data_IF_302815065106
#
_entry.id   IF_302815065106
#
_cell.length_a   1.000
_cell.length_b   1.000
_cell.length_c   1.000
_cell.angle_alpha   90.00
_cell.angle_beta   90.00
_cell.angle_gamma   90.00
#
_symmetry.space_group_name_H-M   'P 1'
#
loop_
_entity.id
_entity.type
_entity.pdbx_description
1 polymer ?
#
# COMPACT_ATOMS: atom_id res chain seq x y z
N UNK A 1 16.83 0.19 -3.73
CA UNK A 1 17.90 0.90 -3.52
C UNK A 1 17.63 1.98 -4.77
N UNK A 2 17.79 1.40 -5.80
CA UNK A 2 17.69 2.11 -6.97
C UNK A 2 16.49 2.62 -7.21
N UNK A 3 15.23 1.74 -7.16
CA UNK A 3 13.82 1.82 -7.20
C UNK A 3 13.47 2.74 -6.37
N UNK A 4 14.21 2.87 -4.75
CA UNK A 4 13.58 3.55 -3.90
C UNK A 4 14.20 5.01 -4.18
N UNK A 5 14.78 5.22 -4.92
CA UNK A 5 15.85 6.38 -5.08
C UNK A 5 14.82 6.89 -6.61
N UNK A 6 14.63 6.51 -7.38
CA UNK A 6 13.57 6.37 -8.42
C UNK A 6 12.28 6.72 -8.45
N UNK A 7 12.10 6.37 -7.45
CA UNK A 7 10.22 6.94 -6.59
C UNK A 7 10.23 7.81 -6.21
N UNK A 8 11.20 8.19 -5.14
CA UNK A 8 11.19 9.46 -4.03
C UNK A 8 11.89 10.85 -4.81
N UNK A 9 12.90 10.90 -5.47
CA UNK A 9 13.98 11.63 -5.65
C UNK A 9 12.95 12.54 -6.62
N UNK A 10 12.43 12.17 -7.24
CA UNK A 10 11.07 12.97 -8.35
C UNK A 10 10.65 13.84 -7.62
N UNK A 11 9.79 13.34 -6.56
CA UNK A 11 8.74 13.78 -5.61
C UNK A 11 9.47 14.98 -4.75
N UNK A 12 10.78 14.26 -4.10
CA UNK A 12 11.58 15.76 -3.87
C UNK A 12 12.08 16.74 -4.05
N UNK A 13 12.39 16.75 -5.93
CA UNK A 13 12.34 17.07 -6.59
C UNK A 13 11.26 18.72 -6.76
N UNK A 14 10.15 18.18 -7.21
CA UNK A 14 9.14 18.92 -7.16
C UNK A 14 8.71 19.69 -5.71
N UNK A 15 8.94 19.20 -4.70
CA UNK A 15 9.07 19.21 -3.40
C UNK A 15 9.49 20.39 -3.48
N UNK A 16 10.45 20.45 -3.28
CA UNK A 16 12.05 21.59 -3.12
C UNK A 16 11.63 23.05 -4.06
N UNK A 17 11.56 22.53 -5.50
CA UNK A 17 11.37 23.56 -6.81
C UNK A 17 9.96 24.54 -6.14
N UNK A 18 8.76 23.53 -5.56
CA UNK A 18 7.37 24.68 -5.37
C UNK A 18 8.00 25.14 -3.71
N UNK A 19 8.54 24.63 -3.11
CA UNK A 19 8.91 25.56 -1.55
C UNK A 19 10.09 26.78 -1.53
N UNK A 20 10.68 26.65 -3.03
CA UNK A 20 11.36 27.89 -3.13
C UNK A 20 10.82 28.56 -3.72
N UNK A 21 9.86 28.27 -4.92
CA UNK A 21 9.38 29.45 -5.80
C UNK A 21 7.69 29.96 -5.49
N UNK A 22 6.75 29.05 -5.15
CA UNK A 22 5.07 28.69 -5.30
C UNK A 22 4.61 29.36 -3.66
N UNK A 23 5.44 28.28 -3.25
CA UNK A 23 4.64 28.17 -1.83
C UNK A 23 6.18 28.01 -0.17
N UNK A 24 6.98 29.23 -0.21
CA UNK A 24 8.08 28.91 0.29
C UNK A 24 7.91 28.80 1.76
N UNK A 25 8.55 27.36 1.47
CA UNK A 25 8.59 26.52 3.05
C UNK A 25 9.32 26.95 4.33
N UNK A 26 9.02 27.15 5.39
CA UNK A 26 9.72 27.41 6.27
C UNK A 26 11.30 26.87 6.78
N UNK A 27 12.31 26.93 6.98
CA UNK A 27 14.18 26.13 6.89
C UNK A 27 13.61 25.00 7.62
N UNK A 28 12.49 25.08 9.07
CA UNK A 28 12.88 23.91 9.84
C UNK A 28 11.70 22.54 9.35
N UNK A 29 10.89 23.22 8.67
CA UNK A 29 10.26 22.28 7.61
C UNK A 29 10.53 21.48 6.60
N UNK A 30 11.66 22.60 5.76
CA UNK A 30 12.37 22.26 4.87
C UNK A 30 13.73 21.34 5.05
N UNK A 31 14.34 21.55 6.50
CA UNK A 31 15.18 20.76 6.93
C UNK A 31 14.80 19.27 7.61
N UNK A 32 13.27 19.22 7.80
CA UNK A 32 12.38 18.07 8.28
C UNK A 32 12.15 17.25 6.91
N UNK A 33 12.00 17.76 5.90
CA UNK A 33 11.69 17.07 4.87
C UNK A 33 12.92 16.34 4.17
N UNK A 34 14.37 17.18 4.06
CA UNK A 34 15.56 16.40 3.24
C UNK A 34 15.93 15.15 4.69
N UNK A 35 15.60 15.13 5.62
CA UNK A 35 16.06 14.10 6.44
C UNK A 35 15.02 12.89 6.53
N UNK A 36 13.71 13.21 6.53
CA UNK A 36 12.64 12.18 6.42
C UNK A 36 13.22 11.54 5.08
N UNK A 37 12.96 12.56 3.45
CA UNK A 37 13.95 12.01 2.68
C UNK A 37 14.76 10.79 2.63
N UNK A 38 16.00 11.12 3.31
CA UNK A 38 16.86 9.90 3.14
C UNK A 38 16.68 8.74 4.41
N UNK A 39 15.64 8.96 5.51
CA UNK A 39 14.60 7.77 6.02
C UNK A 39 13.95 7.31 5.33
N UNK A 40 13.19 7.60 4.69
CA UNK A 40 12.12 7.56 3.51
C UNK A 40 13.00 6.23 2.51
N UNK A 41 13.75 7.11 1.67
CA UNK A 41 15.04 6.48 0.70
C UNK A 41 15.37 5.09 1.16
N UNK A 42 15.96 5.16 2.44
CA UNK A 42 16.27 3.87 2.88
C UNK A 42 15.91 2.90 3.51
N UNK A 43 14.65 3.82 4.06
CA UNK A 43 13.45 2.60 4.63
C UNK A 43 12.62 1.68 3.68
N UNK A 44 12.33 2.63 2.95
CA UNK A 44 11.68 2.08 1.69
C UNK A 44 12.48 0.98 0.90
N UNK A 45 13.60 1.01 0.66
CA UNK A 45 15.13 0.27 0.33
C UNK A 45 14.93 -0.99 1.29
N UNK A 46 14.82 -1.06 2.17
CA UNK A 46 15.05 -2.42 3.49
C UNK A 46 13.80 -3.01 3.11
N UNK A 47 12.58 -2.28 3.21
CA UNK A 47 11.24 -2.42 3.23
C UNK A 47 11.22 -3.62 1.76
N UNK A 48 11.26 -2.86 0.78
CA UNK A 48 11.09 -4.18 -0.85
C UNK A 48 12.00 -4.78 -0.26
N UNK A 49 12.92 -5.12 -0.15
CA UNK A 49 14.01 -6.01 0.42
C UNK A 49 13.57 -7.13 0.70
N UNK A 50 13.18 -6.77 2.38
CA UNK A 50 12.56 -7.41 3.15
C UNK A 50 11.13 -8.28 2.96
N UNK A 51 10.35 -7.50 2.02
CA UNK A 51 9.20 -7.76 1.62
C UNK A 51 8.97 -8.89 0.46
N UNK A 52 10.11 -8.47 -0.82
CA UNK A 52 10.37 -9.80 -1.37
C UNK A 52 10.65 -11.04 -1.01
N UNK A 53 12.02 -10.89 0.20
CA UNK A 53 12.08 -12.30 0.38
C UNK A 53 11.03 -12.61 2.06
N UNK A 54 10.42 -12.12 2.10
CA UNK A 54 9.16 -13.30 2.86
C UNK A 54 8.56 -13.20 2.23
N UNK A 55 7.48 -12.02 1.50
CA UNK A 55 6.04 -12.02 1.35
C UNK A 55 5.70 -13.00 0.06
N UNK A 56 6.97 -13.29 -1.05
CA UNK A 56 6.84 -13.60 -2.43
C UNK A 56 6.58 -15.25 -1.88
N UNK A 57 8.25 -15.86 -1.49
CA UNK A 57 8.02 -17.43 -0.67
C UNK A 57 6.53 -17.59 -0.02
N UNK A 58 6.28 -16.72 0.58
CA UNK A 58 5.20 -17.32 1.44
C UNK A 58 3.71 -17.05 0.83
N UNK A 59 3.97 -16.40 0.19
CA UNK A 59 2.51 -16.48 -0.82
C UNK A 59 2.92 -17.66 -1.88
N UNK A 60 3.21 -17.82 -2.54
CA UNK A 60 3.75 -18.93 -3.18
C UNK A 60 3.29 -20.43 -2.70
N UNK A 61 3.86 -20.35 -1.16
CA UNK A 61 3.65 -21.67 -0.28
C UNK A 61 2.17 -21.75 -0.14
N UNK A 62 1.44 -20.89 0.40
CA UNK A 62 -0.08 -20.33 0.64
C UNK A 62 -0.77 -20.95 -0.51
N UNK A 63 -0.61 -20.32 -1.78
CA UNK A 63 -1.26 -20.53 -2.80
C UNK A 63 -1.50 -21.64 -3.90
N UNK A 64 -0.01 -22.65 -3.53
CA UNK A 64 0.22 -23.84 -3.45
C UNK A 64 -0.56 -25.15 -2.40
N UNK A 65 -0.60 -24.63 -1.15
CA UNK A 65 -1.54 -25.45 -0.37
C UNK A 65 -3.12 -25.04 -0.01
N UNK A 66 -3.44 -24.13 -0.21
CA UNK A 66 -5.09 -23.71 -0.18
C UNK A 66 -5.69 -24.58 -1.75
N UNK A 67 -4.84 -24.73 -2.68
CA UNK A 67 -5.11 -25.13 -4.06
C UNK A 67 -5.31 -27.01 -3.91
N UNK A 68 -4.31 -27.46 -2.87
CA UNK A 68 -4.21 -28.63 -2.57
C UNK A 68 -5.59 -29.38 -1.84
N UNK A 69 -5.89 -28.28 -1.00
CA UNK A 69 -6.66 -28.61 -0.17
C UNK A 69 -8.24 -29.35 -0.84
N UNK A 70 -8.28 -28.58 -2.16
CA UNK A 70 -9.31 -29.05 -3.00
C UNK A 70 -11.29 -28.59 -2.32
N UNK A 71 -10.99 -28.39 -0.89
CA UNK A 71 -12.02 -28.03 -0.41
C UNK A 71 -12.08 -26.00 -0.26
N UNK A 72 -13.44 -25.90 -0.84
CA UNK A 72 -13.79 -24.49 -1.32
C UNK A 72 -13.71 -23.66 0.02
N UNK A 73 -14.46 -24.22 1.23
CA UNK A 73 -14.32 -23.71 2.32
C UNK A 73 -12.72 -23.44 2.81
N UNK A 74 -12.28 -24.30 2.89
CA UNK A 74 -10.46 -23.62 3.27
C UNK A 74 -10.02 -22.62 2.18
N UNK A 75 -10.10 -23.03 1.07
CA UNK A 75 -9.62 -21.71 0.11
C UNK A 75 -10.46 -20.46 0.48
N UNK A 76 -11.81 -20.33 0.70
CA UNK A 76 -12.45 -19.14 1.57
C UNK A 76 -11.96 -18.81 2.43
N UNK A 77 -12.18 -19.33 3.64
CA UNK A 77 -11.85 -19.00 4.60
C UNK A 77 -9.98 -18.36 4.95
N UNK A 78 -9.19 -19.23 4.06
CA UNK A 78 -7.46 -19.00 4.39
C UNK A 78 -7.63 -18.34 3.86
N UNK A 79 -8.33 -17.40 2.27
CA UNK A 79 -7.86 -16.56 1.68
C UNK A 79 -8.25 -15.20 2.22
N UNK A 80 -9.58 -15.31 2.82
CA UNK A 80 -10.46 -14.23 3.54
C UNK A 80 -9.51 -13.74 4.61
N UNK A 81 -9.27 -14.67 5.37
CA UNK A 81 -7.99 -14.32 7.06
C UNK A 81 -6.43 -13.61 6.74
N UNK A 82 -5.91 -14.35 5.05
CA UNK A 82 -5.29 -14.23 4.49
C UNK A 82 -4.88 -12.24 4.12
N UNK A 83 -6.02 -12.32 3.50
CA UNK A 83 -6.46 -10.79 2.76
C UNK A 83 -6.12 -9.63 3.68
N UNK A 84 -6.94 -10.13 4.78
CA UNK A 84 -6.66 -9.02 6.33
C UNK A 84 -5.54 -8.99 6.71
N UNK A 85 -4.90 -10.39 6.85
CA UNK A 85 -3.71 -9.79 7.28
C UNK A 85 -2.33 -9.14 7.15
N UNK A 86 -2.36 -9.40 6.19
CA UNK A 86 -1.13 -8.65 5.06
C UNK A 86 -1.88 -6.98 4.46
N UNK A 87 -2.97 -7.16 4.11
CA UNK A 87 -3.72 -5.36 4.43
C UNK A 87 -3.32 -4.35 5.34
N UNK A 88 -3.68 -5.32 6.77
CA UNK A 88 -3.93 -4.61 8.11
C UNK A 88 -1.98 -4.55 8.42
N UNK A 89 -0.93 -4.84 7.71
CA UNK A 89 0.30 -5.49 7.52
C UNK A 89 1.11 -4.07 6.35
N UNK A 90 0.03 -3.57 6.10
CA UNK A 90 0.70 -2.61 5.12
C UNK A 90 0.88 -1.09 5.73
N UNK A 91 1.76 -0.53 5.52
CA UNK A 91 2.09 0.50 5.64
C UNK A 91 1.38 1.76 4.84
N UNK A 92 1.38 1.93 3.97
CA UNK A 92 0.60 2.79 3.24
C UNK A 92 -1.20 3.41 3.92
N UNK A 93 -1.83 2.13 4.53
CA UNK A 93 -2.84 1.99 4.52
C UNK A 93 -2.79 2.54 6.04
N UNK A 94 -1.66 2.75 7.40
CA UNK A 94 -1.52 3.21 8.29
C UNK A 94 -1.59 4.95 7.99
N UNK A 95 -0.78 5.28 7.29
CA UNK A 95 -0.10 6.38 6.47
C UNK A 95 -1.74 7.11 6.26
N UNK A 96 -2.44 6.29 5.30
CA UNK A 96 -3.72 6.88 4.83
C UNK A 96 -4.75 7.23 6.40
N UNK A 97 -5.08 6.57 6.93
CA UNK A 97 -5.35 6.10 8.30
C UNK A 97 -5.14 7.56 8.88
N UNK A 98 -4.28 7.73 9.25
CA UNK A 98 -3.44 8.93 10.00
C UNK A 98 -3.68 10.39 9.59
N UNK A 99 -4.30 9.94 8.16
CA UNK A 99 -4.89 11.54 7.30
C UNK A 99 -6.52 11.44 7.59
N UNK A 100 -7.34 11.00 7.97
CA UNK A 100 -8.58 10.86 7.96
C UNK A 100 -9.12 11.08 9.51
N UNK A 101 -8.70 11.92 10.21
CA UNK A 101 -9.47 12.21 11.50
C UNK A 101 -10.82 12.34 11.78
N UNK A 102 -11.38 12.01 10.90
CA UNK A 102 -13.04 11.83 11.37
C UNK A 102 -13.51 10.45 11.32
N UNK A 103 -12.78 9.79 11.33
CA UNK A 103 -13.06 7.96 11.11
C UNK A 103 -11.66 7.91 12.17
N UNK A 104 -12.01 7.05 13.33
CA UNK A 104 -10.79 6.17 14.15
C UNK A 104 -10.00 5.51 12.80
N UNK A 105 -8.74 5.30 12.78
CA UNK A 105 -7.77 4.69 12.12
C UNK A 105 -8.26 3.29 12.43
N UNK A 106 -8.44 2.97 13.42
CA UNK A 106 -8.53 1.25 13.59
C UNK A 106 -9.62 0.75 12.43
N UNK A 107 -10.86 1.72 12.46
CA UNK A 107 -12.58 1.30 11.61
C UNK A 107 -11.89 1.48 10.16
N UNK A 108 -10.70 2.25 10.01
CA UNK A 108 -10.14 2.65 8.67
C UNK A 108 -9.83 1.02 8.24
N UNK A 109 -8.66 1.16 8.74
CA UNK A 109 -7.87 -0.11 8.46
C UNK A 109 -8.37 -1.20 8.57
N UNK A 110 -9.26 -1.67 9.83
CA UNK A 110 -10.10 -3.24 9.53
C UNK A 110 -11.22 -3.27 8.67
N UNK A 111 -11.31 -1.95 8.43
CA UNK A 111 -12.81 -2.00 7.18
C UNK A 111 -12.16 -2.36 5.94
N UNK A 112 -10.91 -1.53 5.46
CA UNK A 112 -10.48 -1.88 4.41
C UNK A 112 -9.52 -3.31 4.28
N UNK A 113 -9.08 -3.47 5.25
CA UNK A 113 -8.53 -4.95 5.24
C UNK A 113 -9.55 -6.34 5.23
N UNK A 114 -10.73 -5.93 5.53
CA UNK A 114 -12.51 -6.78 5.59
C UNK A 114 -12.47 -6.49 3.96
N UNK A 115 -12.46 -5.23 3.29
CA UNK A 115 -12.41 -5.17 1.72
C UNK A 115 -11.45 -6.03 1.02
N UNK A 116 -10.21 -6.03 1.25
CA UNK A 116 -9.53 -6.56 0.16
C UNK A 116 -9.83 -7.96 0.58
N UNK A 117 -10.11 -8.71 1.85
CA UNK A 117 -10.35 -9.98 1.91
C UNK A 117 -11.15 -10.85 1.72
N UNK A 118 -12.49 -10.03 1.57
CA UNK A 118 -13.84 -10.91 0.55
C UNK A 118 -13.13 -10.31 -0.66
N UNK A 119 -12.66 -9.52 -1.69
CA UNK A 119 -12.25 -9.28 -2.78
C UNK A 119 -11.19 -10.32 -3.51
N UNK A 120 -10.20 -10.64 -2.12
CA UNK A 120 -9.31 -11.93 -2.36
C UNK A 120 -9.99 -13.11 -2.63
N UNK A 121 -10.72 -13.19 -1.95
CA UNK A 121 -11.80 -14.43 -1.93
C UNK A 121 -12.74 -14.34 -3.17
N UNK A 122 -13.06 -13.56 -3.99
CA UNK A 122 -13.79 -12.89 -4.91
C UNK A 122 -13.20 -13.63 -6.12
N UNK A 123 -11.70 -12.98 -6.07
CA UNK A 123 -10.89 -12.96 -6.95
C UNK A 123 -10.08 -14.15 -7.25
N UNK A 124 -9.56 -15.42 -6.13
CA UNK A 124 -9.38 -16.76 -6.40
C UNK A 124 -10.81 -17.55 -6.36
N UNK A 125 -12.28 -16.83 -6.41
CA UNK A 125 -13.34 -17.80 -6.69
C UNK A 125 -13.77 -17.38 -8.49
N UNK A 126 -12.91 -16.59 -8.63
CA UNK A 126 -12.99 -16.53 -9.98
C UNK A 126 -12.28 -17.14 -11.13
N UNK A 127 -10.82 -17.49 -10.34
CA UNK A 127 -10.11 -18.31 -10.92
C UNK A 127 -10.62 -19.61 -11.18
N UNK A 128 -11.10 -20.17 -10.07
CA UNK A 128 -11.81 -21.56 -10.05
C UNK A 128 -12.50 -21.88 -10.86
N UNK A 129 -13.85 -20.43 -10.96
CA UNK A 129 -15.00 -20.71 -11.90
C UNK A 129 -14.93 -20.58 -13.49
N UNK A 130 -13.29 -19.56 -13.47
CA UNK A 130 -13.27 -19.43 -15.08
C UNK A 130 -13.85 -18.43 -15.46
N UNK A 131 -14.70 -17.40 -14.57
CA UNK A 131 -15.11 -16.45 -14.73
C UNK A 131 -14.10 -15.38 -15.44
N UNK A 132 -14.63 -14.54 -16.47
CA UNK A 132 -13.53 -13.32 -17.05
C UNK A 132 -13.65 -12.06 -16.15
N UNK A 133 -12.13 -11.77 -16.10
CA UNK A 133 -11.90 -10.69 -15.34
C UNK A 133 -12.32 -9.21 -15.35
N UNK A 134 -12.77 -9.19 -16.81
CA UNK A 134 -13.80 -7.70 -17.21
C UNK A 134 -14.96 -7.50 -17.07
N UNK A 135 -15.85 -8.47 -16.96
CA UNK A 135 -16.85 -8.23 -16.54
C UNK A 135 -17.46 -7.92 -15.12
N UNK A 136 -16.42 -8.86 -14.35
CA UNK A 136 -16.49 -8.11 -12.43
C UNK A 136 -16.00 -6.72 -12.49
N UNK A 137 -14.94 -6.62 -13.70
CA UNK A 137 -14.45 -5.23 -12.93
C UNK A 137 -15.50 -4.22 -13.26
N UNK A 138 -16.13 -4.17 -14.61
CA UNK A 138 -17.40 -3.58 -15.14
C UNK A 138 -18.18 -3.54 -14.29
N UNK A 139 -18.72 -4.70 -13.53
CA UNK A 139 -19.95 -4.59 -12.73
C UNK A 139 -19.51 -4.13 -11.30
N UNK A 140 -18.24 -4.24 -10.55
CA UNK A 140 -18.13 -3.60 -9.20
C UNK A 140 -17.48 -2.14 -9.50
N UNK A 141 -16.84 -1.47 -10.54
CA UNK A 141 -16.70 -0.46 -10.73
C UNK A 141 -18.05 0.76 -11.41
N UNK A 142 -19.10 -0.10 -11.65
CA UNK A 142 -20.54 0.27 -12.23
C UNK A 142 -21.10 0.68 -10.57
N UNK A 143 -21.06 -0.39 -9.59
CA UNK A 143 -21.25 -0.32 -8.28
C UNK A 143 -20.81 0.81 -7.30
N UNK A 144 -19.20 0.81 -7.66
CA UNK A 144 -18.35 2.07 -6.89
C UNK A 144 -18.69 3.54 -7.41
N UNK A 145 -19.00 3.68 -8.24
CA UNK A 145 -19.41 5.15 -9.47
C UNK A 145 -20.73 5.35 -8.36
N UNK A 146 -21.81 4.11 -8.69
CA UNK A 146 -22.93 4.18 -8.11
C UNK A 146 -23.09 4.43 -6.79
N UNK A 147 -22.27 3.98 -5.95
CA UNK A 147 -21.92 4.73 -4.39
C UNK A 147 -21.50 5.95 -3.87
N UNK A 148 -20.31 6.42 -4.75
CA UNK A 148 -20.12 7.23 -5.11
C UNK A 148 -20.95 8.93 -5.10
N UNK A 149 -21.98 8.48 -5.89
CA UNK A 149 -22.67 9.71 -5.87
C UNK A 149 -23.62 9.95 -4.82
N UNK A 150 -23.94 8.84 -3.81
CA UNK A 150 -24.54 8.94 -2.68
C UNK A 150 -23.17 9.59 -1.41
N UNK A 151 -22.20 9.58 -1.76
CA UNK A 151 -21.08 9.92 -0.67
C UNK A 151 -20.85 11.06 -1.16
N UNK A 152 -19.88 12.01 0.00
CA UNK A 152 -19.92 13.29 0.15
C UNK A 152 -18.61 13.52 -0.58
N UNK A 153 -17.92 14.32 -1.39
CA UNK A 153 -17.16 14.82 -2.13
C UNK A 153 -15.84 14.57 -1.61
N UNK A 154 -16.02 14.62 -0.28
CA UNK A 154 -14.61 14.83 0.81
C UNK A 154 -14.11 13.54 0.83
N UNK A 155 -14.77 12.50 0.96
CA UNK A 155 -14.41 10.93 1.18
C UNK A 155 -14.46 10.34 -0.32
N UNK A 156 -14.43 11.19 -1.65
CA UNK A 156 -13.79 10.62 -2.89
C UNK A 156 -12.38 10.16 -2.95
N UNK A 157 -11.60 11.53 -2.34
CA UNK A 157 -10.29 11.30 -2.50
C UNK A 157 -9.66 10.28 -1.50
N UNK A 158 -10.27 9.92 -0.27
CA UNK A 158 -9.78 9.22 0.93
C UNK A 158 -10.68 7.55 -0.10
N UNK A 159 -11.45 7.06 -0.66
CA UNK A 159 -11.86 5.99 -0.89
C UNK A 159 -10.83 5.50 -2.13
N UNK A 160 -10.84 6.25 -3.75
CA UNK A 160 -10.26 6.10 -4.47
C UNK A 160 -8.47 5.90 -4.02
N UNK A 161 -7.96 6.82 -3.39
CA UNK A 161 -6.66 6.37 -2.77
C UNK A 161 -6.59 4.96 -1.72
N UNK A 162 -7.58 4.61 -1.29
CA UNK A 162 -7.60 3.47 -0.96
C UNK A 162 -7.40 2.61 -1.27
N UNK A 163 -8.14 2.27 -2.63
CA UNK A 163 -7.68 1.35 -3.58
C UNK A 163 -6.43 1.06 -4.04
N UNK A 164 -5.41 2.62 -4.32
CA UNK A 164 -4.27 2.42 -4.30
C UNK A 164 -3.27 2.00 -3.27
N UNK A 165 -3.66 2.33 -1.94
CA UNK A 165 -2.88 1.80 -1.11
C UNK A 165 -2.74 0.48 -0.45
N UNK A 166 -3.73 -0.41 -1.63
CA UNK A 166 -3.63 -1.65 -1.30
C UNK A 166 -2.74 -2.82 -2.24
N UNK A 167 -2.47 -1.82 -3.13
CA UNK A 167 -1.17 -2.01 -4.36
C UNK A 167 0.32 -1.97 -3.84
N UNK A 168 0.55 -1.69 -2.62
CA UNK A 168 1.60 -1.28 -2.13
C UNK A 168 2.33 -2.58 -2.15
N UNK A 169 3.74 -2.36 -1.46
CA UNK A 169 5.03 -3.12 -1.80
C UNK A 169 5.28 -4.58 -0.68
N UNK A 170 4.29 -4.65 -0.34
CA UNK A 170 3.99 -5.72 0.83
C UNK A 170 2.44 -6.83 0.05
N UNK A 171 1.81 -5.97 -0.09
CA UNK A 171 0.61 -6.65 -0.86
C UNK A 171 0.83 -7.24 -1.87
N UNK A 172 1.03 -6.56 -2.76
CA UNK A 172 1.42 -6.88 -4.50
C UNK A 172 2.04 -8.02 -4.35
N UNK A 173 3.52 -7.93 -4.23
CA UNK A 173 4.16 -9.52 -4.28
C UNK A 173 3.62 -10.63 -3.49
N UNK A 174 2.80 -10.48 -2.22
CA UNK A 174 2.14 -11.43 -1.99
C UNK A 174 0.81 -11.93 -2.68
N UNK A 175 0.10 -11.23 -3.27
CA UNK A 175 -1.16 -11.47 -4.06
C UNK A 175 -1.07 -12.42 -5.23
N UNK A 176 0.22 -11.56 -6.01
CA UNK A 176 1.00 -12.20 -7.51
C UNK A 176 2.02 -13.34 -6.66
N UNK A 177 3.06 -13.50 -5.81
CA UNK A 177 3.02 -14.76 -5.49
C UNK A 177 1.61 -15.85 -5.37
N UNK A 178 1.07 -15.23 -4.21
CA UNK A 178 -0.24 -16.25 -4.27
C UNK A 178 -0.85 -17.09 -5.43
N UNK A 179 -0.88 -16.09 -6.35
CA UNK A 179 -1.83 -16.14 -7.65
C UNK A 179 -0.55 -17.09 -8.55
N UNK A 180 -0.02 -16.88 -8.22
CA UNK A 180 1.50 -17.78 -9.40
C UNK A 180 1.42 -19.68 -8.70
N UNK A 181 0.98 -19.52 -7.21
CA UNK A 181 1.49 -20.68 -6.15
C UNK A 181 -0.66 -21.48 -6.55
N UNK A 182 -1.14 -20.91 -6.49
CA UNK A 182 -2.64 -21.17 -7.41
C UNK A 182 -2.65 -21.68 -8.54
N UNK A 183 -2.11 -20.80 -9.68
CA UNK A 183 -1.87 -21.24 -11.43
C UNK A 183 -1.04 -22.79 -11.77
N UNK A 184 0.14 -22.72 -10.44
CA UNK A 184 0.98 -24.10 -10.44
C UNK A 184 0.73 -25.42 -9.98
N UNK A 185 -0.32 -25.23 -9.60
CA UNK A 185 -1.34 -26.76 -9.31
C UNK A 185 -2.30 -26.49 -10.57
N UNK A 186 -2.60 -25.95 -11.21
CA UNK A 186 -3.76 -26.00 -12.15
C UNK A 186 -3.40 -26.46 -13.52
N UNK A 187 -1.83 -26.43 -13.84
CA UNK A 187 -1.13 -26.69 -15.21
C UNK A 187 -1.60 -25.75 -16.27
N UNK A 188 -2.02 -24.42 -16.18
CA UNK A 188 -2.74 -23.81 -16.66
C UNK A 188 -1.81 -22.35 -17.48
N UNK A 189 -1.88 -21.96 -18.91
CA UNK A 189 -1.18 -21.29 -19.45
C UNK A 189 -1.57 -19.91 -19.18
N UNK A 190 -2.36 -19.81 -18.24
CA UNK A 190 -3.24 -18.13 -18.46
C UNK A 190 -2.56 -18.03 -16.69
N UNK A 191 -1.65 -18.53 -16.40
CA UNK A 191 -1.15 -17.73 -14.90
C UNK A 191 -1.02 -16.39 -14.36
N UNK A 192 -0.12 -15.65 -15.62
CA UNK A 192 -0.04 -14.42 -15.67
C UNK A 192 -0.72 -13.15 -15.48
N UNK A 193 -1.49 -13.79 -16.52
CA UNK A 193 -3.04 -12.94 -16.52
C UNK A 193 -3.95 -13.09 -14.67
N UNK A 194 -3.77 -14.06 -14.98
CA UNK A 194 -4.87 -14.41 -13.35
C UNK A 194 -4.37 -13.86 -11.96
N UNK A 195 -2.76 -13.94 -12.04
CA UNK A 195 -2.30 -12.99 -10.78
C UNK A 195 -2.51 -11.81 -11.23
N UNK A 196 -2.73 -10.88 -11.99
CA UNK A 196 -2.48 -9.47 -12.28
C UNK A 196 -4.17 -9.48 -12.02
N UNK A 197 -5.15 -10.23 -12.35
CA UNK A 197 -6.52 -9.76 -11.79
C UNK A 197 -6.89 -9.73 -10.46
N UNK A 198 -6.24 -10.66 -9.49
CA UNK A 198 -6.39 -10.92 -8.07
C UNK A 198 -6.20 -9.52 -7.71
N UNK A 199 -5.00 -8.71 -7.96
CA UNK A 199 -4.53 -7.53 -7.33
C UNK A 199 -5.75 -6.47 -7.89
N UNK A 200 -5.58 -6.30 -9.24
CA UNK A 200 -7.04 -5.62 -9.78
C UNK A 200 -8.39 -5.51 -8.98
N UNK A 201 -8.70 -6.75 -8.67
CA UNK A 201 -9.99 -6.96 -7.91
C UNK A 201 -9.72 -6.64 -6.41
N UNK A 202 -8.55 -6.59 -5.69
CA UNK A 202 -8.29 -6.86 -4.13
C UNK A 202 -8.12 -4.97 -3.97
N UNK A 203 -8.14 -3.83 -5.03
CA UNK A 203 -7.87 -3.02 -5.20
C UNK A 203 -9.56 -2.30 -5.23
N UNK A 204 -10.19 -2.76 -5.40
CA UNK A 204 -11.93 -2.14 -5.46
C UNK A 204 -12.68 -2.41 -4.34
N UNK A 205 -11.98 -4.16 -3.61
CA UNK A 205 -13.04 -3.68 -1.91
C UNK A 205 -12.56 -2.80 -1.47
N UNK A 206 -11.23 -2.02 -1.00
CA UNK A 206 -11.40 -0.88 -0.37
C UNK A 206 -11.67 0.57 -0.69
N UNK A 207 -11.99 0.49 -2.17
CA UNK A 207 -12.67 2.10 -2.35
C UNK A 207 -14.16 1.24 -2.04
N UNK A 208 -14.97 0.39 -1.99
CA UNK A 208 -16.21 0.20 -1.76
C UNK A 208 -16.28 0.21 -0.57
N UNK A 209 -15.55 0.09 0.61
CA UNK A 209 -15.56 -0.28 2.08
C UNK A 209 -15.18 1.10 2.71
N UNK A 210 -14.55 2.34 2.07
CA UNK A 210 -14.35 3.79 2.34
C UNK A 210 -15.71 4.10 1.86
N UNK A 211 -16.38 4.29 0.99
CA UNK A 211 -17.42 4.64 0.22
C UNK A 211 -18.52 4.20 1.24
N UNK A 212 -18.80 3.01 1.95
CA UNK A 212 -19.98 2.35 2.51
C UNK A 212 -19.32 3.02 4.03
N UNK A 213 -18.21 2.98 4.42
CA UNK A 213 -17.89 4.55 5.72
C UNK A 213 -18.23 5.48 5.83
N UNK A 214 -17.84 6.42 4.22
CA UNK A 214 -18.44 7.27 3.86
C UNK A 214 -19.64 8.22 4.16
N UNK A 215 -20.86 6.65 4.06
CA UNK A 215 -22.15 6.51 4.17
C UNK A 215 -22.56 6.48 5.25
N UNK A 216 -22.08 5.96 6.15
CA UNK A 216 -22.16 5.73 8.14
C UNK A 216 -21.13 7.04 8.56
N UNK A 217 -20.54 7.75 8.08
CA UNK A 217 -19.68 8.48 8.85
C UNK A 217 -20.05 9.71 8.37
N UNK A 218 -20.94 10.89 8.73
CA UNK A 218 -20.97 12.33 8.31
C UNK A 218 -20.27 13.18 9.31
N UNK A 219 -19.22 13.50 8.30
CA UNK A 219 -18.30 13.86 9.33
C UNK A 219 -18.72 15.60 9.14
N UNK A 220 -18.78 16.21 10.43
CA UNK A 220 -19.02 17.57 10.63
C UNK A 220 -17.84 18.50 10.55
N UNK A 221 -17.40 18.91 9.21
CA UNK A 221 -15.98 19.37 9.38
C UNK A 221 -15.48 18.87 8.68
N UNK A 222 -13.96 19.36 7.49
CA UNK A 222 -12.81 18.85 6.86
C UNK A 222 -12.87 17.41 7.03
N UNK A 223 -12.46 16.29 6.02
CA UNK A 223 -12.37 15.02 6.42
C UNK A 223 -10.58 14.80 6.72
N UNK A 224 -9.56 15.81 6.26
CA UNK A 224 -8.23 16.21 6.36
C UNK A 224 -7.98 16.76 7.77
N UNK A 225 -6.78 16.67 8.26
CA UNK A 225 -6.10 17.68 9.38
C UNK A 225 -4.65 17.85 8.93
N UNK A 226 -4.72 19.49 9.04
CA UNK A 226 -3.60 20.14 8.54
C UNK A 226 -2.33 19.33 10.09
N UNK A 227 -1.40 18.78 8.92
CA UNK A 227 -0.09 18.24 10.43
C UNK A 227 0.56 19.68 10.67
N UNK A 228 0.99 19.54 12.16
CA UNK A 228 1.38 20.10 12.61
C UNK A 228 2.93 20.04 12.42
N UNK A 229 3.70 21.32 11.68
CA UNK A 229 5.11 21.29 11.51
C UNK A 229 6.17 20.79 13.02
N UNK A 230 6.91 20.40 12.72
CA UNK A 230 7.85 20.14 14.04
C UNK A 230 8.42 21.55 14.15
N UNK A 231 8.48 21.82 15.39
CA UNK A 231 9.06 23.55 15.83
C UNK A 231 10.48 22.82 16.47
N UNK A 232 11.39 22.92 15.30
CA UNK A 232 12.53 22.84 15.86
C UNK A 232 13.45 24.22 15.48
N UNK A 233 14.19 24.49 16.31
CA UNK A 233 15.32 26.07 16.18
C UNK A 233 16.24 25.70 15.30
N UNK A 234 16.96 24.26 15.61
CA UNK A 234 18.25 24.31 14.69
C UNK A 234 18.25 23.14 14.28
N UNK A 235 19.40 21.93 13.54
CA UNK A 235 19.66 20.73 13.02
C UNK A 235 19.65 19.71 14.08
N UNK A 236 19.95 20.13 15.59
CA UNK A 236 20.05 19.30 16.79
C UNK A 236 18.60 18.75 17.05
N UNK A 237 18.00 19.61 17.42
CA UNK A 237 16.32 19.72 17.69
C UNK A 237 15.89 19.02 16.70
N UNK A 238 15.53 19.23 15.50
CA UNK A 238 15.14 18.52 14.54
C UNK A 238 15.69 17.06 14.33
N UNK A 239 16.60 16.59 14.70
CA UNK A 239 17.09 15.17 14.80
C UNK A 239 16.55 15.11 15.81
N UNK A 240 16.41 14.95 16.80
CA UNK A 240 16.53 14.79 18.17
C UNK A 240 14.88 14.40 18.38
N UNK A 241 13.95 15.19 17.10
CA UNK A 241 12.54 14.89 16.93
C UNK A 241 12.38 13.66 16.22
N UNK A 242 13.26 13.33 15.16
CA UNK A 242 13.35 12.25 14.42
C UNK A 242 13.24 11.11 15.64
N UNK A 243 14.95 10.82 16.47
CA UNK A 243 14.89 10.14 17.16
C UNK A 243 14.03 9.38 18.44
N UNK A 244 13.38 10.68 18.80
CA UNK A 244 12.15 10.71 19.71
C UNK A 244 10.65 9.95 18.92
N UNK A 245 11.09 10.05 17.78
CA UNK A 245 9.79 9.39 17.23
C UNK A 245 9.78 8.09 16.51
N UNK A 246 10.94 7.90 16.39
CA UNK A 246 11.35 6.59 16.48
C UNK A 246 10.96 5.27 17.01
N UNK A 247 11.13 5.11 18.60
CA UNK A 247 10.43 4.24 19.35
C UNK A 247 8.78 3.93 18.94
N UNK A 248 7.92 5.18 19.01
CA UNK A 248 6.58 4.94 18.71
C UNK A 248 6.80 4.39 17.00
N UNK A 249 6.81 4.07 16.30
CA UNK A 249 7.20 3.94 14.32
C UNK A 249 7.73 2.69 14.97
N UNK A 250 8.31 2.28 15.63
CA UNK A 250 9.30 0.67 15.99
C UNK A 250 7.91 -0.20 16.70
N UNK A 251 7.37 0.62 17.76
CA UNK A 251 6.27 -0.11 18.33
C UNK A 251 4.67 -0.60 17.18
N UNK A 252 4.41 0.64 16.34
CA UNK A 252 3.52 0.34 15.34
C UNK A 252 3.71 -0.55 14.66
N UNK A 253 4.84 -0.33 14.11
CA UNK A 253 5.71 -1.27 12.69
C UNK A 253 5.66 -2.99 13.79
N UNK A 254 5.59 -3.30 14.78
CA UNK A 254 5.94 -4.30 15.43
C UNK A 254 4.50 -5.43 15.87
N UNK A 255 3.12 -4.38 15.90
CA UNK A 255 2.06 -4.36 15.85
C UNK A 255 1.29 -4.63 14.50
N UNK A 256 1.60 -3.79 13.46
CA UNK A 256 1.14 -4.04 12.28
C UNK A 256 2.04 -5.46 11.08
N UNK A 257 3.28 -5.90 12.03
CA UNK A 257 4.08 -6.93 11.62
C UNK A 257 3.72 -8.28 12.31
N UNK A 258 2.86 -8.08 13.37
CA UNK A 258 2.67 -9.28 14.42
C UNK A 258 1.36 -10.45 13.78
N UNK A 259 0.80 -9.89 12.48
CA UNK A 259 -0.09 -10.48 12.57
C UNK A 259 0.31 -11.74 11.54
N UNK A 260 1.39 -11.05 10.48
CA UNK A 260 2.20 -11.85 9.65
C UNK A 260 2.91 -13.10 9.94
N UNK A 261 3.54 -12.56 11.21
CA UNK A 261 4.83 -13.48 11.99
C UNK A 261 4.05 -14.56 12.56
N UNK A 262 3.18 -14.37 13.62
CA UNK A 262 1.83 -15.09 14.08
C UNK A 262 1.48 -16.36 12.77
N UNK A 263 1.08 -15.91 11.68
CA UNK A 263 0.23 -16.61 10.55
C UNK A 263 1.71 -17.21 10.02
N UNK A 264 2.86 -16.85 9.51
CA UNK A 264 3.80 -17.89 9.05
C UNK A 264 4.04 -19.32 10.14
N UNK A 265 4.13 -18.61 11.64
CA UNK A 265 4.70 -19.72 12.65
C UNK A 265 3.55 -20.94 12.42
N UNK A 266 2.18 -20.29 12.67
CA UNK A 266 0.92 -20.87 12.50
C UNK A 266 0.92 -21.90 11.13
N UNK A 267 1.16 -21.43 10.07
CA UNK A 267 1.37 -22.12 8.78
C UNK A 267 2.71 -22.80 8.64
N UNK A 268 3.77 -23.00 9.28
CA UNK A 268 4.71 -23.99 9.32
C UNK A 268 4.85 -24.86 10.46
N UNK A 269 4.09 -24.75 11.43
CA UNK A 269 3.80 -25.51 12.33
C UNK A 269 2.35 -26.98 11.61
N UNK A 270 1.60 -26.14 10.95
CA UNK A 270 0.45 -27.31 10.64
C UNK A 270 0.55 -27.83 9.59
N UNK A 271 1.67 -26.99 8.18
CA UNK A 271 1.79 -27.54 6.99
C UNK A 271 3.34 -28.00 7.20
N UNK A 272 4.13 -27.31 7.95
CA UNK A 272 5.52 -28.21 7.49
C UNK A 272 5.96 -28.31 6.25
N UNK A 273 5.90 -27.52 5.47
CA UNK A 273 6.28 -27.35 4.10
C UNK A 273 7.60 -26.51 3.74
N UNK A 274 7.87 -25.33 4.78
CA UNK A 274 9.12 -24.66 4.27
C UNK A 274 10.26 -25.30 4.85
N UNK A 275 10.74 -25.07 3.88
CA UNK A 275 12.68 -25.97 4.72
C UNK A 275 12.71 -25.02 5.30
N UNK A 276 13.87 -25.25 6.34
CA UNK A 276 14.79 -24.50 7.14
C UNK A 276 15.01 -23.17 6.64
N UNK A 277 15.65 -23.43 5.66
CA UNK A 277 16.79 -22.07 4.75
C UNK A 277 15.39 -21.40 4.13
N UNK A 278 14.25 -21.60 3.55
CA UNK A 278 13.52 -20.49 3.64
C UNK A 278 12.74 -20.02 4.94
N UNK A 279 12.38 -20.59 5.90
CA UNK A 279 12.13 -20.27 7.13
C UNK A 279 13.18 -19.28 7.64
N UNK A 280 14.32 -19.28 7.50
CA UNK A 280 15.06 -17.90 8.05
C UNK A 280 15.75 -17.31 7.09
N UNK A 281 15.17 -17.01 5.69
CA UNK A 281 15.27 -16.23 4.86
C UNK A 281 14.24 -15.34 4.92
N UNK A 282 13.06 -15.82 5.59
CA UNK A 282 11.60 -15.26 5.72
C UNK A 282 11.67 -14.14 6.67
N UNK A 283 12.47 -14.86 7.61
CA UNK A 283 12.55 -14.57 9.04
C UNK A 283 13.73 -13.43 9.36
N UNK A 284 14.72 -13.37 8.22
CA UNK A 284 15.27 -12.06 8.15
C UNK A 284 14.75 -10.99 6.88
N UNK A 285 13.98 -11.68 5.81
CA UNK A 285 12.91 -10.76 5.37
C UNK A 285 12.43 -9.57 6.20
N UNK A 286 11.64 -10.43 7.32
CA UNK A 286 10.69 -9.66 8.10
C UNK A 286 11.22 -8.54 9.13
N UNK A 287 12.62 -8.91 9.56
CA UNK A 287 13.59 -8.29 10.06
C UNK A 287 13.76 -7.32 9.25
N UNK A 288 13.90 -7.11 7.85
CA UNK A 288 14.35 -6.02 7.00
C UNK A 288 12.40 -5.37 6.76
N UNK A 289 11.64 -5.66 6.80
CA UNK A 289 10.37 -5.10 6.86
C UNK A 289 10.47 -4.38 7.91
N UNK A 290 10.67 -4.74 8.64
CA UNK A 290 10.64 -4.48 10.37
C UNK A 290 11.41 -3.04 10.87
N UNK A 291 12.40 -2.81 10.19
CA UNK A 291 13.33 -1.86 10.51
C UNK A 291 13.42 -1.12 9.07
N UNK A 292 12.83 -1.50 8.08
CA UNK A 292 12.64 -0.79 6.86
C UNK A 292 11.48 0.26 7.14
N UNK A 293 10.15 -0.44 7.39
CA UNK A 293 9.02 -0.02 7.65
C UNK A 293 9.24 1.46 8.67
N UNK A 294 9.55 0.92 9.55
CA UNK A 294 10.07 2.13 11.16
C UNK A 294 10.59 3.17 10.49
N UNK A 295 11.53 3.09 9.29
CA UNK A 295 12.23 4.19 9.28
C UNK A 295 11.64 5.14 7.99
N UNK A 296 10.65 3.78 7.06
CA UNK A 296 9.66 4.63 6.02
C UNK A 296 8.77 5.68 7.30
N UNK A 297 7.94 5.40 8.07
CA UNK A 297 6.94 5.95 8.73
C UNK A 297 7.38 7.22 9.16
N UNK A 298 8.70 6.89 9.98
CA UNK A 298 9.11 8.29 10.76
C UNK A 298 9.31 9.09 9.85
N UNK A 299 10.25 9.24 8.50
CA UNK A 299 10.06 9.59 7.62
C UNK A 299 9.05 10.61 7.02
N UNK A 300 8.06 9.94 6.80
CA UNK A 300 6.77 10.29 6.29
C UNK A 300 5.99 11.47 7.13
N UNK A 301 5.71 10.77 8.78
CA UNK A 301 4.81 11.52 9.21
C UNK A 301 5.49 12.78 9.98
N UNK A 302 7.00 12.79 10.18
CA UNK A 302 7.86 13.80 11.13
C UNK A 302 8.29 15.02 9.94
N UNK A 303 8.53 14.10 8.39
CA UNK A 303 9.43 15.22 6.83
C UNK A 303 7.83 15.40 6.38
N UNK A 304 8.05 14.11 5.18
CA UNK A 304 6.78 14.03 4.55
C UNK A 304 5.55 15.12 4.55
N UNK A 305 4.67 14.60 5.37
CA UNK A 305 3.47 14.69 5.62
C UNK A 305 3.46 16.04 6.38
N UNK A 306 4.02 16.70 6.79
CA UNK A 306 3.87 18.29 7.36
C UNK A 306 4.15 19.21 6.27
N UNK A 307 4.94 18.91 5.21
CA UNK A 307 5.18 19.56 4.28
C UNK A 307 4.68 19.88 3.14
N UNK A 308 3.76 18.20 2.72
CA UNK A 308 3.38 17.90 1.99
C UNK A 308 1.69 19.06 2.09
N UNK A 309 1.21 18.82 3.57
CA UNK A 309 0.11 19.40 4.21
C UNK A 309 0.27 21.27 4.32
N UNK A 310 1.36 21.37 4.51
CA UNK A 310 1.78 22.74 4.20
C UNK A 310 1.59 23.63 2.55
N UNK A 311 1.98 22.67 1.68
CA UNK A 311 2.20 23.36 0.10
C UNK A 311 0.99 22.95 -0.08
N UNK A 312 -0.17 22.16 -0.12
CA UNK A 312 -1.14 21.54 -0.33
C UNK A 312 -2.10 23.04 0.10
N UNK A 313 -1.87 22.94 1.68
CA UNK A 313 -2.70 24.34 2.08
C UNK A 313 -2.36 25.88 1.71
N UNK A 314 -1.15 26.35 1.53
CA UNK A 314 -0.71 27.30 0.72
C UNK A 314 -0.85 27.51 -0.50
N UNK A 315 -0.89 26.70 -1.31
CA UNK A 315 -1.32 27.00 -2.82
C UNK A 315 -2.82 26.77 -3.08
N UNK A 316 -3.86 25.81 -2.76
CA UNK A 316 -5.24 26.19 -2.21
C UNK A 316 -5.49 27.26 -2.06
N UNK A 317 -5.02 28.16 -0.88
CA UNK A 317 -5.28 29.64 -0.77
C UNK A 317 -4.70 30.69 -1.35
N UNK A 318 -3.92 30.58 -2.76
CA UNK A 318 -3.86 31.48 -3.49
C UNK A 318 -4.82 31.39 -4.51
N UNK A 319 -4.58 32.57 -5.07
CA UNK A 319 -5.76 33.00 -6.37
C UNK A 319 -5.16 32.43 -7.45
N UNK A 320 -4.06 31.90 -8.04
CA UNK A 320 -4.15 30.65 -8.61
C UNK A 320 -4.27 29.11 -8.17
N UNK A 321 -4.78 28.56 -7.88
CA UNK A 321 -5.31 27.36 -7.04
C UNK A 321 -5.39 26.38 -7.92
N UNK A 322 -5.82 26.83 -9.27
CA UNK A 322 -5.83 25.82 -10.43
C UNK A 322 -4.82 25.23 -10.54
N UNK A 323 -3.40 25.87 -10.16
CA UNK A 323 -2.04 25.25 -10.38
C UNK A 323 -2.13 24.00 -10.18
N UNK A 324 -2.96 23.49 -8.86
CA UNK A 324 -2.79 22.29 -8.21
C UNK A 324 -2.62 21.22 -9.47
N UNK A 325 -3.66 21.25 -10.17
CA UNK A 325 -3.88 20.25 -11.15
C UNK A 325 -3.03 20.00 -11.65
N UNK A 326 -1.77 21.00 -12.49
CA UNK A 326 -0.75 20.31 -13.41
C UNK A 326 -0.09 19.49 -12.72
N UNK A 327 0.24 20.46 -11.06
CA UNK A 327 1.43 19.75 -10.25
C UNK A 327 0.90 18.56 -9.77
N UNK A 328 -0.10 17.89 -9.38
CA UNK A 328 -0.82 16.77 -9.32
C UNK A 328 -0.73 15.96 -10.46
N UNK A 329 -1.14 16.10 -11.80
CA UNK A 329 -0.46 15.50 -12.93
C UNK A 329 0.43 15.05 -13.15
N UNK A 330 2.05 15.87 -12.67
CA UNK A 330 3.05 15.28 -12.28
C UNK A 330 3.32 14.76 -11.39
N UNK A 331 2.91 14.93 -10.64
CA UNK A 331 3.38 13.88 -9.28
C UNK A 331 2.99 12.70 -9.24
N UNK A 332 1.37 12.20 -9.74
CA UNK A 332 0.82 11.39 -9.99
C UNK A 332 1.23 10.52 -11.44
N UNK A 333 1.88 11.15 -12.43
CA UNK A 333 2.96 10.41 -13.50
C UNK A 333 3.74 9.61 -12.28
N UNK A 334 4.51 10.53 -11.62
CA UNK A 334 6.09 9.76 -10.69
C UNK A 334 5.21 8.79 -9.93
N UNK A 335 3.85 8.74 -9.29
CA UNK A 335 3.83 7.93 -8.15
C UNK A 335 2.97 6.49 -8.61
N UNK A 336 2.63 6.57 -10.03
CA UNK A 336 1.99 5.53 -11.12
C UNK A 336 3.54 4.64 -11.65
N UNK A 337 4.09 5.87 -12.17
CA UNK A 337 6.11 4.88 -12.61
C UNK A 337 6.81 4.53 -11.15
N UNK A 338 6.19 4.79 -10.14
CA UNK A 338 7.18 4.03 -8.76
C UNK A 338 6.17 2.83 -8.15
N UNK A 339 4.63 2.58 -8.62
CA UNK A 339 3.64 1.64 -7.78
C UNK A 339 4.04 0.02 -8.49
N UNK A 340 4.39 -0.72 -7.78
CA UNK A 340 4.87 -2.03 -8.08
C UNK A 340 3.69 -2.85 -9.03
N UNK A 341 2.84 -2.43 -8.53
CA UNK A 341 1.58 -3.22 -9.60
C UNK A 341 2.02 -2.81 -10.88
N UNK A 342 2.24 -1.90 -11.44
CA UNK A 342 2.61 -1.05 -12.80
C UNK A 342 3.88 -1.82 -13.17
N UNK A 343 4.95 -1.84 -12.39
CA UNK A 343 6.12 -2.48 -12.70
C UNK A 343 5.82 -4.07 -12.88
N UNK A 344 5.06 -4.42 -12.63
CA UNK A 344 4.64 -6.18 -13.07
C UNK A 344 3.76 -6.41 -14.05
N UNK A 345 3.11 -5.37 -13.67
CA UNK A 345 2.33 -5.33 -15.38
C UNK A 345 2.91 -5.04 -16.92
N UNK A 346 3.72 -4.13 -16.67
CA UNK A 346 4.74 -3.89 -17.95
C UNK A 346 5.42 -5.10 -18.01
N UNK A 347 6.17 -5.69 -17.22
CA UNK A 347 7.02 -7.21 -16.95
C UNK A 347 6.05 -7.94 -17.87
N UNK A 348 4.71 -8.42 -17.62
CA UNK A 348 4.02 -8.98 -18.22
C UNK A 348 3.51 -8.66 -19.78
N UNK A 349 3.30 -7.23 -19.75
CA UNK A 349 2.76 -7.21 -21.43
C UNK A 349 4.40 -7.30 -22.16
N UNK A 350 5.27 -7.03 -21.46
CA UNK A 350 6.50 -6.90 -22.70
C UNK A 350 6.49 -8.63 -22.78
N UNK A 351 6.58 -9.83 -22.27
CA UNK A 351 6.98 -11.02 -22.49
C UNK A 351 5.61 -11.29 -23.25
N UNK A 352 4.56 -10.96 -23.47
CA UNK A 352 2.98 -11.55 -24.26
C UNK A 352 3.42 -10.81 -25.70
N UNK A 353 4.32 -9.28 -25.94
CA UNK A 353 4.79 -8.84 -26.77
C UNK A 353 6.18 -9.77 -27.26
N UNK A 354 6.81 -9.94 -26.91
CA UNK A 354 8.53 -11.08 -27.25
C UNK A 354 7.69 -11.95 -27.81
N UNK A 355 6.76 -13.12 -27.07
CA UNK A 355 6.28 -14.24 -27.67
C UNK A 355 5.45 -14.18 -28.98
N UNK A 356 4.65 -13.10 -29.29
CA UNK A 356 4.03 -12.80 -30.47
C UNK A 356 4.96 -12.41 -31.58
N UNK A 357 6.35 -12.12 -30.95
CA UNK A 357 7.42 -11.81 -32.26
C UNK A 357 8.01 -12.70 -32.81
N UNK A 358 8.17 -13.75 -32.10
CA UNK A 358 8.94 -15.09 -32.34
C UNK A 358 7.60 -16.39 -32.98
#
# INVERSE_FOLDING_TARGET
MHESLTSVLPIMLIVLALGFTIAPVPNNAMMAFLLGGVLLIGGMGLFTLGSEMSMIPLGQAVGSEITRSKKVWVIVGISFLIGIIITVAEPDLQVLANQVPAIENNVIIWSVAVGVGVFLVIALLRILLGIQLRWLLIGFYILVFGLAMYVSPDFWAVAFDSGGVTTGPMTVPFIMALGVGVSAVRSDKQAGGDSFGLVALCSIGPIITVLLLGLLYKPDGSAYTNTVMPDAKDTVEMFRAYVDALPEYFAETAKALAPIAVFLVLFQLVTKRLKRRALLSMAVGLAYVYVGLALFLTGVNVGFMPVGSFLGGSIAGHTYNWILIPIAMVIGYFIVQAEPAVHVLNRHCLLYTSDAAD
#
